data_IF_090544677735
#
_entry.id   IF_090544677735
#
_cell.length_a   1.000
_cell.length_b   1.000
_cell.length_c   1.000
_cell.angle_alpha   90.00
_cell.angle_beta   90.00
_cell.angle_gamma   90.00
#
_symmetry.space_group_name_H-M   'P 1'
#
loop_
_entity.id
_entity.type
_entity.pdbx_description
1 polymer ?
#
# COMPACT_ATOMS: atom_id res chain seq x y z
N UNK A 1 10.58 38.76 -20.28
CA UNK A 1 11.09 37.62 -19.69
C UNK A 1 9.96 37.27 -19.30
N UNK A 2 9.50 35.89 -19.81
CA UNK A 2 8.01 35.09 -18.99
C UNK A 2 8.10 34.34 -17.76
N UNK A 3 7.08 34.67 -17.20
CA UNK A 3 7.25 34.05 -15.84
C UNK A 3 7.98 32.17 -16.22
N UNK A 4 7.36 31.80 -16.76
CA UNK A 4 7.27 30.42 -17.52
C UNK A 4 9.71 30.36 -17.59
N UNK A 5 10.01 31.40 -18.31
CA UNK A 5 11.70 31.00 -18.91
C UNK A 5 12.16 30.94 -17.02
N UNK A 6 12.36 31.78 -16.42
CA UNK A 6 12.27 32.57 -14.75
C UNK A 6 12.16 30.85 -14.09
N UNK A 7 10.94 30.39 -14.45
CA UNK A 7 11.03 29.38 -13.69
C UNK A 7 12.26 28.18 -14.06
N UNK A 8 12.15 27.94 -15.33
CA UNK A 8 13.20 27.02 -16.05
C UNK A 8 14.67 27.17 -16.05
N UNK A 9 15.12 28.28 -15.43
CA UNK A 9 16.16 29.29 -15.07
C UNK A 9 16.25 28.56 -13.53
N UNK A 10 15.35 28.89 -12.85
CA UNK A 10 15.22 28.52 -11.26
C UNK A 10 15.41 26.66 -11.59
N UNK A 11 14.55 26.03 -12.14
CA UNK A 11 14.90 24.68 -12.65
C UNK A 11 16.17 24.30 -12.44
N UNK A 12 16.94 24.56 -13.57
CA UNK A 12 18.06 24.45 -13.85
C UNK A 12 19.11 24.90 -12.51
N UNK A 13 18.71 25.44 -11.69
CA UNK A 13 19.78 26.13 -10.95
C UNK A 13 19.61 24.54 -9.51
N UNK A 14 18.44 23.87 -9.71
CA UNK A 14 18.40 22.79 -8.51
C UNK A 14 19.22 21.75 -8.71
N UNK A 15 19.95 20.99 -8.18
CA UNK A 15 20.72 20.06 -8.11
C UNK A 15 19.47 18.49 -8.72
N UNK A 16 19.83 17.81 -9.53
CA UNK A 16 19.31 16.81 -10.20
C UNK A 16 18.22 15.88 -8.79
N UNK A 17 18.72 15.51 -7.62
CA UNK A 17 17.96 15.16 -6.94
C UNK A 17 17.49 16.39 -6.42
N UNK A 18 17.28 17.42 -6.03
CA UNK A 18 16.22 18.64 -6.04
C UNK A 18 14.67 18.52 -6.58
N UNK A 19 15.36 18.43 -8.35
CA UNK A 19 14.34 17.96 -9.21
C UNK A 19 13.77 17.03 -8.91
N UNK A 20 14.33 15.88 -8.87
CA UNK A 20 13.48 14.29 -9.02
C UNK A 20 12.42 14.59 -7.35
N UNK A 21 12.86 15.19 -6.04
CA UNK A 21 12.31 15.57 -4.94
C UNK A 21 11.05 16.60 -5.09
N UNK A 22 11.36 17.41 -6.41
CA UNK A 22 10.32 18.48 -6.25
C UNK A 22 8.53 18.15 -6.97
N UNK A 23 9.63 16.87 -8.05
CA UNK A 23 8.66 16.40 -9.18
C UNK A 23 7.73 15.22 -8.28
N UNK A 24 8.20 14.97 -7.27
CA UNK A 24 7.97 13.81 -6.20
C UNK A 24 6.59 14.09 -5.84
N UNK A 25 7.27 15.39 -4.87
CA UNK A 25 6.35 16.11 -3.77
C UNK A 25 5.21 16.76 -4.44
N UNK A 26 5.50 17.24 -5.71
CA UNK A 26 4.41 18.15 -6.53
C UNK A 26 3.08 16.80 -6.89
N UNK A 27 3.68 15.49 -7.41
CA UNK A 27 2.87 14.76 -7.55
C UNK A 27 2.31 14.19 -6.45
N UNK A 28 2.83 13.97 -5.30
CA UNK A 28 2.34 13.42 -3.92
C UNK A 28 1.32 15.18 -3.42
N UNK A 29 1.59 16.25 -3.74
CA UNK A 29 0.50 17.46 -3.37
C UNK A 29 -0.88 17.17 -4.00
N UNK A 30 -0.77 17.11 -5.41
CA UNK A 30 -1.92 16.90 -6.66
C UNK A 30 -2.57 15.31 -6.28
N UNK A 31 -1.85 14.79 -5.85
CA UNK A 31 -2.91 13.44 -5.32
C UNK A 31 -3.19 14.18 -4.57
N UNK A 32 -2.73 14.36 -3.03
CA UNK A 32 -3.45 14.90 -1.53
C UNK A 32 -4.32 15.80 -1.56
N UNK A 33 -4.59 16.74 -2.66
CA UNK A 33 -5.44 17.79 -3.60
C UNK A 33 -5.36 18.78 -3.02
N UNK A 34 -3.89 18.97 -2.62
CA UNK A 34 -3.39 20.66 -2.84
C UNK A 34 -2.80 21.01 -4.56
N UNK A 35 -3.64 21.84 -4.92
CA UNK A 35 -3.90 22.24 -5.99
C UNK A 35 -2.68 23.38 -6.20
N UNK A 36 -1.18 23.28 -6.94
CA UNK A 36 -0.51 24.08 -6.44
C UNK A 36 -0.06 24.78 -8.00
N UNK A 37 -0.89 26.11 -8.44
CA UNK A 37 -0.45 26.83 -9.67
C UNK A 37 0.33 26.68 -10.30
N UNK A 38 0.61 26.44 -11.65
CA UNK A 38 1.62 25.96 -12.58
C UNK A 38 2.45 24.91 -12.36
N UNK A 39 1.82 23.80 -11.09
CA UNK A 39 2.77 22.32 -10.98
C UNK A 39 2.48 21.31 -12.10
N UNK A 40 1.38 21.69 -13.04
CA UNK A 40 1.30 20.48 -13.62
C UNK A 40 2.58 20.39 -15.68
N UNK A 41 2.60 21.91 -15.49
CA UNK A 41 3.47 22.39 -16.47
C UNK A 41 5.21 22.39 -15.68
N UNK A 42 5.14 22.07 -14.60
CA UNK A 42 6.89 22.13 -13.77
C UNK A 42 6.92 20.17 -14.07
N UNK A 43 5.81 19.66 -13.66
CA UNK A 43 5.83 18.44 -13.84
C UNK A 43 6.14 17.41 -15.21
N UNK A 44 5.51 18.34 -15.96
CA UNK A 44 5.82 18.19 -17.33
C UNK A 44 7.01 18.22 -17.85
N UNK A 45 7.91 19.15 -17.71
CA UNK A 45 9.18 19.62 -17.91
C UNK A 45 9.96 18.51 -17.31
N UNK A 46 9.75 18.09 -15.73
CA UNK A 46 10.81 17.56 -14.86
C UNK A 46 10.82 16.24 -15.67
N UNK A 47 9.63 15.72 -15.95
CA UNK A 47 8.86 14.00 -16.60
C UNK A 47 9.48 14.41 -17.88
N UNK A 48 9.56 14.88 -19.00
CA UNK A 48 10.24 15.16 -20.21
C UNK A 48 11.76 15.57 -19.86
N UNK A 49 12.70 16.19 -18.72
CA UNK A 49 13.95 16.10 -19.16
C UNK A 49 14.29 14.93 -18.08
N UNK A 50 13.88 14.21 -17.57
CA UNK A 50 14.57 13.01 -16.98
C UNK A 50 14.11 12.38 -18.14
N UNK A 51 12.49 12.11 -19.25
CA UNK A 51 12.77 11.46 -20.50
C UNK A 51 14.37 11.90 -21.54
N UNK A 52 14.92 12.77 -21.62
CA UNK A 52 15.94 13.52 -22.27
C UNK A 52 17.28 13.17 -22.32
N UNK A 53 17.84 13.16 -21.21
CA UNK A 53 19.42 12.87 -20.58
C UNK A 53 19.68 11.73 -20.92
N UNK A 54 19.07 10.80 -21.53
CA UNK A 54 19.25 9.30 -21.52
C UNK A 54 18.98 8.91 -20.36
N UNK A 55 18.82 9.41 -19.09
CA UNK A 55 18.29 9.42 -17.91
C UNK A 55 16.46 9.47 -18.23
N UNK A 56 16.05 8.65 -18.96
CA UNK A 56 14.87 7.87 -19.19
C UNK A 56 14.91 7.00 -17.57
N UNK A 57 13.64 7.12 -16.70
CA UNK A 57 12.79 6.58 -17.05
C UNK A 57 12.31 5.23 -18.23
N UNK A 58 13.81 4.73 -18.20
CA UNK A 58 13.43 3.37 -18.84
C UNK A 58 12.96 3.26 -17.11
N UNK A 59 11.54 2.61 -17.83
CA UNK A 59 11.04 1.15 -18.01
C UNK A 59 12.62 0.48 -16.97
N UNK A 60 12.60 0.56 -15.77
CA UNK A 60 13.71 0.08 -14.99
C UNK A 60 14.45 -0.51 -15.74
N UNK A 61 15.83 -0.08 -15.98
CA UNK A 61 16.97 -0.90 -17.32
C UNK A 61 16.23 -2.33 -17.34
N UNK A 62 16.51 -2.92 -17.83
CA UNK A 62 16.01 -4.27 -18.02
C UNK A 62 16.71 -5.25 -16.78
N UNK A 63 18.08 -5.08 -16.45
CA UNK A 63 18.21 -5.96 -15.13
C UNK A 63 17.71 -4.65 -13.92
N UNK A 64 17.14 -4.30 -13.57
CA UNK A 64 16.91 -3.93 -12.36
C UNK A 64 15.41 -4.07 -12.41
N UNK A 65 14.49 -4.53 -13.07
CA UNK A 65 13.56 -5.16 -13.38
C UNK A 65 13.61 -6.62 -12.85
N UNK A 66 14.41 -7.34 -13.11
CA UNK A 66 14.88 -8.48 -12.51
C UNK A 66 15.06 -8.52 -11.47
N UNK A 67 15.70 -7.54 -10.67
CA UNK A 67 16.20 -7.33 -9.33
C UNK A 67 15.55 -7.27 -8.40
N UNK A 68 14.09 -6.42 -8.67
CA UNK A 68 12.88 -6.08 -8.10
C UNK A 68 11.45 -6.80 -8.52
N UNK A 69 12.04 -7.89 -9.42
CA UNK A 69 11.19 -9.13 -9.57
C UNK A 69 10.42 -9.56 -8.43
N UNK A 70 10.74 -10.17 -7.26
CA UNK A 70 9.97 -10.40 -6.35
C UNK A 70 9.09 -9.85 -5.80
N UNK A 71 9.07 -8.09 -5.83
CA UNK A 71 8.21 -7.39 -5.02
C UNK A 71 7.19 -7.29 -5.86
N UNK A 72 6.70 -7.36 -7.46
CA UNK A 72 5.80 -6.63 -8.38
C UNK A 72 4.42 -6.79 -7.42
N UNK A 73 4.16 -7.92 -7.03
CA UNK A 73 2.75 -8.00 -6.47
C UNK A 73 2.55 -7.28 -5.33
N UNK A 74 3.54 -6.26 -4.58
CA UNK A 74 3.25 -6.19 -3.53
C UNK A 74 3.89 -4.18 -3.64
N UNK A 75 3.75 -3.95 -5.08
CA UNK A 75 4.20 -2.29 -5.37
C UNK A 75 2.90 -2.04 -5.46
N UNK A 76 3.10 -0.63 -5.44
CA UNK A 76 1.90 0.33 -5.37
C UNK A 76 2.65 1.99 -6.35
N UNK A 77 1.30 2.44 -6.55
CA UNK A 77 1.62 3.82 -7.35
C UNK A 77 1.14 4.84 -6.51
N UNK A 78 2.40 6.07 -6.27
CA UNK A 78 2.46 6.90 -4.85
C UNK A 78 2.55 6.64 -3.80
N UNK A 79 3.03 7.38 -2.64
CA UNK A 79 3.80 7.43 -1.58
C UNK A 79 2.84 7.32 -0.56
N UNK A 80 2.58 6.43 0.63
CA UNK A 80 1.64 6.40 0.96
C UNK A 80 1.35 7.13 2.17
N UNK A 81 0.26 7.48 2.49
CA UNK A 81 -0.13 8.87 3.86
C UNK A 81 0.53 8.81 4.80
N UNK A 82 0.24 7.38 5.10
CA UNK A 82 0.63 6.93 6.57
C UNK A 82 1.87 6.03 6.54
N UNK A 83 2.69 5.82 7.68
CA UNK A 83 2.92 4.37 7.33
C UNK A 83 2.19 2.64 7.36
N UNK A 84 2.82 2.68 6.18
CA UNK A 84 1.61 1.44 6.10
C UNK A 84 2.89 -0.20 6.58
N UNK A 85 2.27 -1.09 6.06
CA UNK A 85 2.89 -2.65 6.41
C UNK A 85 2.10 -3.15 5.16
N UNK A 86 3.36 -3.94 4.51
CA UNK A 86 2.81 -4.75 2.89
C UNK A 86 3.04 -4.16 2.13
N UNK A 87 3.10 -3.12 1.78
CA UNK A 87 2.95 -1.82 0.30
C UNK A 87 4.83 -1.94 0.39
N UNK A 88 5.13 -1.58 -0.89
CA UNK A 88 6.23 -0.75 -1.73
C UNK A 88 5.83 -0.07 -2.58
N UNK A 89 6.75 1.69 -2.18
CA UNK A 89 6.03 2.87 -3.45
C UNK A 89 7.16 1.76 -4.87
N UNK A 90 6.28 2.24 -5.70
CA UNK A 90 7.00 2.62 -6.90
C UNK A 90 8.23 3.39 -7.34
N UNK A 91 8.02 4.50 -6.67
CA UNK A 91 8.44 5.83 -7.07
C UNK A 91 9.96 5.92 -5.44
N UNK A 92 10.30 4.75 -4.67
CA UNK A 92 11.02 4.65 -4.25
C UNK A 92 11.90 3.68 -5.05
N UNK A 93 11.56 2.43 -5.69
CA UNK A 93 12.98 1.79 -6.69
C UNK A 93 13.94 2.34 -7.16
N UNK A 94 13.78 3.15 -8.10
CA UNK A 94 14.90 4.01 -8.55
C UNK A 94 15.99 4.57 -8.14
N UNK A 95 15.36 5.50 -6.59
CA UNK A 95 16.54 5.60 -6.22
C UNK A 95 17.11 4.40 -5.31
N UNK A 96 16.47 3.34 -4.85
CA UNK A 96 16.87 2.23 -3.71
C UNK A 96 18.25 1.56 -4.90
N UNK A 97 17.58 1.63 -6.36
CA UNK A 97 18.40 0.78 -6.98
C UNK A 97 19.77 1.37 -7.38
N UNK A 98 19.74 3.04 -7.37
CA UNK A 98 21.04 3.52 -7.93
C UNK A 98 22.14 3.78 -6.81
N UNK A 99 21.19 3.86 -5.27
CA UNK A 99 22.29 3.30 -4.15
C UNK A 99 22.90 2.53 -4.12
N UNK A 100 22.41 1.29 -4.43
CA UNK A 100 22.66 -0.29 -4.28
C UNK A 100 23.68 -0.38 -5.31
N UNK A 101 23.71 0.80 -6.62
CA UNK A 101 24.79 0.37 -7.93
C UNK A 101 25.98 1.10 -7.81
N UNK A 102 25.55 2.56 -6.59
CA UNK A 102 26.62 3.35 -6.23
C UNK A 102 27.46 3.28 -5.10
N UNK A 103 26.53 2.67 -4.36
CA UNK A 103 27.10 2.76 -2.92
C UNK A 103 27.58 1.38 -2.38
N UNK A 104 26.16 0.26 -2.29
CA UNK A 104 26.42 -0.39 -1.54
C UNK A 104 27.42 -1.76 -2.36
N UNK A 105 27.38 -1.88 -3.81
CA UNK A 105 27.57 -3.25 -4.32
C UNK A 105 28.35 -2.38 -5.39
N UNK A 106 29.20 -1.36 -6.14
CA UNK A 106 29.24 -0.89 -7.22
C UNK A 106 30.04 -1.66 -7.83
N UNK A 107 30.69 -2.41 -7.99
CA UNK A 107 31.63 -3.47 -8.57
C UNK A 107 30.71 -4.86 -9.10
N UNK A 108 30.29 -5.14 -7.76
CA UNK A 108 29.22 -6.77 -8.36
C UNK A 108 28.06 -6.08 -8.98
N UNK A 109 27.51 -4.48 -8.54
CA UNK A 109 25.99 -4.19 -9.75
C UNK A 109 26.60 -4.17 -11.15
N UNK A 110 27.86 -3.81 -11.64
CA UNK A 110 27.66 -3.53 -13.12
C UNK A 110 28.16 -5.00 -13.50
N UNK A 111 28.58 -5.70 -12.79
CA UNK A 111 29.00 -7.25 -13.61
C UNK A 111 27.88 -7.66 -13.66
N UNK A 112 26.93 -7.15 -12.42
CA UNK A 112 25.36 -7.94 -12.86
C UNK A 112 24.35 -7.23 -13.88
N UNK A 113 24.93 -6.03 -14.21
CA UNK A 113 24.05 -5.38 -15.37
C UNK A 113 24.30 -6.14 -16.28
N UNK A 114 25.82 -5.76 -16.94
CA UNK A 114 26.37 -6.93 -17.75
C UNK A 114 26.42 -8.35 -18.08
N UNK A 115 26.02 -8.79 -17.44
CA UNK A 115 26.05 -10.13 -17.22
C UNK A 115 23.98 -10.36 -17.71
N UNK A 116 23.36 -9.32 -17.27
CA UNK A 116 21.78 -9.87 -17.43
C UNK A 116 21.36 -9.26 -18.63
N UNK A 117 22.36 -7.76 -19.54
CA UNK A 117 22.02 -7.80 -20.89
C UNK A 117 22.92 -8.57 -21.55
N UNK A 118 23.71 -9.39 -21.79
CA UNK A 118 24.14 -10.61 -22.15
C UNK A 118 23.26 -11.87 -22.49
N UNK A 119 22.95 -12.10 -21.39
CA UNK A 119 21.68 -13.26 -21.17
C UNK A 119 20.42 -12.90 -22.07
N UNK A 120 19.51 -11.55 -21.46
CA UNK A 120 18.42 -11.18 -22.58
C UNK A 120 19.08 -11.08 -23.86
N UNK A 121 19.81 -10.68 -24.43
CA UNK A 121 20.55 -10.65 -26.03
C UNK A 121 20.57 -11.95 -26.62
N UNK A 122 21.05 -12.92 -25.41
CA UNK A 122 21.30 -14.25 -25.90
C UNK A 122 19.59 -15.27 -25.63
N UNK A 123 18.19 -14.60 -25.22
CA UNK A 123 17.62 -15.05 -24.91
C UNK A 123 16.99 -16.23 -23.87
N UNK A 124 18.16 -15.79 -22.63
CA UNK A 124 17.86 -17.25 -22.32
C UNK A 124 17.86 -16.68 -20.64
N UNK A 125 15.81 -16.59 -20.72
CA UNK A 125 15.32 -16.16 -19.14
C UNK A 125 15.93 -16.52 -17.69
N UNK A 126 16.05 -18.19 -17.84
CA UNK A 126 16.64 -19.29 -16.79
C UNK A 126 17.86 -18.71 -16.33
N UNK A 127 18.55 -18.49 -16.70
CA UNK A 127 20.00 -17.82 -16.61
C UNK A 127 19.79 -16.40 -16.16
N UNK A 128 19.10 -15.34 -16.89
CA UNK A 128 19.25 -14.33 -16.39
C UNK A 128 18.17 -14.33 -14.89
N UNK A 129 17.20 -15.23 -14.81
CA UNK A 129 16.60 -15.29 -13.43
C UNK A 129 17.64 -15.78 -12.20
N UNK A 130 18.33 -16.79 -12.36
CA UNK A 130 19.28 -17.44 -11.71
C UNK A 130 20.77 -16.00 -11.71
N UNK A 131 21.01 -15.67 -12.08
CA UNK A 131 21.55 -14.52 -12.00
C UNK A 131 21.32 -13.64 -10.98
N UNK A 132 19.89 -13.01 -11.45
CA UNK A 132 19.38 -11.91 -10.76
C UNK A 132 18.91 -12.68 -9.24
N UNK A 133 18.80 -13.66 -9.26
CA UNK A 133 18.58 -14.42 -7.36
C UNK A 133 20.06 -14.34 -6.65
N UNK A 134 21.09 -14.55 -7.64
CA UNK A 134 22.40 -14.29 -7.26
C UNK A 134 22.71 -12.94 -6.79
N UNK A 135 22.63 -12.00 -7.13
CA UNK A 135 22.47 -10.33 -7.00
C UNK A 135 21.78 -10.34 -5.96
N UNK A 136 20.54 -10.71 -5.85
CA UNK A 136 19.43 -10.45 -5.04
C UNK A 136 19.91 -10.97 -3.06
N UNK A 137 20.80 -12.22 -3.68
CA UNK A 137 21.24 -12.80 -2.06
C UNK A 137 22.46 -11.76 -1.68
N UNK A 138 23.43 -11.46 -2.75
CA UNK A 138 24.80 -10.82 -2.57
C UNK A 138 24.16 -9.02 -1.66
N UNK A 139 23.22 -8.66 -2.34
CA UNK A 139 22.61 -7.55 -1.87
C UNK A 139 21.75 -7.48 -0.38
N UNK A 140 21.27 -8.86 -0.16
CA UNK A 140 20.18 -8.94 1.55
C UNK A 140 21.51 -9.03 1.90
N UNK A 141 22.60 -9.74 2.03
CA UNK A 141 23.87 -9.90 3.13
C UNK A 141 24.25 -8.40 3.29
N UNK A 142 25.00 -7.86 2.36
CA UNK A 142 24.90 -6.75 2.40
C UNK A 142 24.27 -5.61 3.15
N UNK A 143 23.07 -5.68 2.77
CA UNK A 143 22.24 -4.95 3.65
C UNK A 143 22.36 -5.22 5.32
N UNK A 144 21.85 -6.50 5.47
CA UNK A 144 21.98 -7.26 6.73
C UNK A 144 22.87 -6.57 7.57
N UNK A 145 24.42 -6.63 6.85
CA UNK A 145 25.63 -6.35 7.52
C UNK A 145 25.91 -4.36 7.88
N UNK A 146 24.87 -3.90 7.06
CA UNK A 146 24.97 -2.40 6.46
C UNK A 146 24.54 -1.80 7.70
N UNK A 147 23.06 -2.97 8.05
CA UNK A 147 22.30 -2.34 9.11
C UNK A 147 21.71 -3.37 10.34
N UNK A 148 23.12 -3.81 10.40
CA UNK A 148 23.38 -4.60 11.93
C UNK A 148 23.43 -3.48 13.07
N UNK A 149 23.76 -2.27 13.03
CA UNK A 149 23.91 -1.30 14.54
C UNK A 149 22.93 0.09 13.84
N UNK A 150 22.57 0.73 15.09
CA UNK A 150 22.03 1.93 14.55
C UNK A 150 22.96 2.90 14.06
N UNK A 151 24.26 3.16 14.09
CA UNK A 151 24.83 3.86 13.84
C UNK A 151 25.06 3.93 12.25
N UNK A 152 25.03 2.36 11.68
CA UNK A 152 25.65 2.15 10.40
C UNK A 152 24.05 2.19 9.72
N UNK A 153 22.91 1.78 10.47
CA UNK A 153 21.57 2.28 10.04
C UNK A 153 21.00 3.25 9.65
N UNK A 154 21.38 4.66 10.61
CA UNK A 154 21.42 6.46 10.36
C UNK A 154 22.46 6.29 9.48
N UNK A 155 23.76 6.11 9.11
CA UNK A 155 24.29 6.45 7.84
C UNK A 155 24.03 5.74 6.54
N UNK A 156 23.14 4.50 6.63
CA UNK A 156 22.88 4.16 5.81
C UNK A 156 22.00 5.06 5.16
N UNK A 157 20.45 5.73 5.93
CA UNK A 157 19.45 6.24 5.99
C UNK A 157 20.18 7.58 5.18
N UNK A 158 21.00 8.14 5.54
CA UNK A 158 21.97 9.57 5.16
C UNK A 158 22.60 9.64 3.73
N UNK A 159 23.11 8.28 3.51
CA UNK A 159 23.43 8.23 2.43
C UNK A 159 22.12 8.18 1.41
N UNK A 160 21.07 6.85 1.22
CA UNK A 160 20.01 7.04 1.04
C UNK A 160 19.14 8.10 0.73
N UNK A 161 19.00 9.37 1.45
CA UNK A 161 18.56 10.58 1.40
C UNK A 161 18.88 11.48 0.29
N UNK A 162 20.70 11.36 0.02
CA UNK A 162 21.20 12.05 -1.21
C UNK A 162 20.57 11.26 -2.52
N UNK A 163 19.69 10.30 -2.58
CA UNK A 163 19.33 9.93 -4.51
C UNK A 163 17.46 9.92 -3.83
N UNK A 164 17.04 10.49 -2.68
CA UNK A 164 15.60 11.06 -2.75
C UNK A 164 15.22 11.90 -1.01
N UNK A 165 14.22 12.47 -1.48
CA UNK A 165 13.77 12.83 -0.75
C UNK A 165 12.46 12.12 0.11
N UNK A 166 12.09 11.40 -0.50
CA UNK A 166 11.02 10.51 0.08
C UNK A 166 11.11 9.55 1.17
N UNK A 167 10.48 10.13 2.43
CA UNK A 167 10.40 9.55 3.28
C UNK A 167 10.07 8.78 3.76
N UNK A 168 9.42 7.89 3.09
CA UNK A 168 9.24 6.76 2.78
C UNK A 168 10.28 5.60 2.45
N UNK A 169 11.15 6.28 1.82
CA UNK A 169 12.73 5.34 1.08
C UNK A 169 13.10 4.29 1.89
N UNK A 170 13.44 4.94 3.29
CA UNK A 170 14.36 4.13 3.84
C UNK A 170 13.19 2.70 4.27
N UNK A 171 11.96 3.46 4.84
CA UNK A 171 11.15 2.01 5.27
C UNK A 171 10.79 0.70 3.99
N UNK A 172 10.89 1.52 2.60
CA UNK A 172 10.66 0.53 1.69
C UNK A 172 12.29 0.00 1.25
N UNK A 173 13.64 0.44 2.34
CA UNK A 173 14.37 -0.66 2.17
C UNK A 173 14.48 -1.75 2.87
N UNK A 174 13.41 -1.57 4.40
CA UNK A 174 13.86 -2.27 5.24
C UNK A 174 12.45 -3.47 4.91
N UNK A 175 11.47 -3.13 3.51
CA UNK A 175 10.64 -3.81 3.51
C UNK A 175 11.30 -5.09 2.51
N UNK A 176 11.94 -4.11 1.65
CA UNK A 176 12.44 -4.88 0.39
C UNK A 176 13.32 -6.07 0.82
N UNK A 177 14.21 -5.70 2.21
CA UNK A 177 14.75 -6.60 3.00
C UNK A 177 13.82 -7.78 3.10
N UNK A 178 13.01 -7.40 4.13
CA UNK A 178 12.49 -8.60 4.35
C UNK A 178 11.64 -9.34 3.35
N UNK A 179 11.41 -8.81 2.64
CA UNK A 179 10.63 -9.78 1.34
C UNK A 179 11.97 -10.33 0.40
N UNK A 180 12.97 -9.95 0.35
CA UNK A 180 14.46 -10.83 -0.20
C UNK A 180 14.25 -11.84 1.19
N UNK A 181 14.88 -11.61 1.87
CA UNK A 181 15.22 -12.61 3.21
C UNK A 181 13.90 -13.81 3.16
N UNK A 182 12.90 -13.83 3.01
CA UNK A 182 11.38 -14.62 2.53
C UNK A 182 11.76 -15.64 1.50
N UNK A 183 12.15 -14.44 0.43
CA UNK A 183 12.86 -15.29 -0.86
C UNK A 183 11.67 -15.85 -1.67
N UNK A 184 11.98 -17.51 -2.01
CA UNK A 184 10.78 -18.33 -2.42
C UNK A 184 9.71 -18.58 -1.88
N UNK A 185 9.80 -17.93 -0.51
CA UNK A 185 8.82 -18.82 0.43
C UNK A 185 7.40 -17.62 0.21
N UNK A 186 7.58 -16.34 -0.31
CA UNK A 186 6.52 -15.68 -0.69
C UNK A 186 5.86 -16.23 -1.76
N UNK A 187 6.48 -16.30 -3.27
CA UNK A 187 5.77 -17.10 -4.47
C UNK A 187 4.90 -18.40 -3.71
N UNK A 188 5.53 -19.48 -3.29
CA UNK A 188 5.07 -20.61 -2.75
C UNK A 188 4.01 -19.90 -1.73
N UNK A 189 3.90 -19.23 -0.91
CA UNK A 189 2.75 -19.20 -0.35
C UNK A 189 1.71 -18.69 -1.57
N UNK A 190 1.89 -18.09 -2.00
CA UNK A 190 0.96 -16.62 -3.47
C UNK A 190 0.33 -18.28 -4.69
N UNK A 191 1.13 -19.49 -4.77
CA UNK A 191 0.92 -20.45 -5.21
C UNK A 191 -0.13 -20.89 -4.65
N UNK A 192 -0.26 -21.03 -3.49
CA UNK A 192 -1.65 -21.97 -2.88
C UNK A 192 -2.57 -21.54 -2.73
N UNK A 193 -2.66 -20.36 -2.72
CA UNK A 193 -3.72 -19.16 -2.55
C UNK A 193 -4.62 -19.37 -4.07
N UNK A 194 -5.91 -19.41 -3.51
CA UNK A 194 -6.95 -19.72 -4.68
C UNK A 194 -6.47 -18.05 -5.81
N UNK A 195 -6.98 -18.01 -7.06
CA UNK A 195 -7.23 -16.92 -7.92
C UNK A 195 -7.47 -15.41 -7.64
N UNK A 196 -8.95 -15.98 -7.25
CA UNK A 196 -9.69 -15.08 -6.74
C UNK A 196 -10.69 -15.66 -5.57
N UNK A 197 -10.95 -15.25 -4.55
CA UNK A 197 -11.26 -15.25 -3.38
C UNK A 197 -12.66 -14.23 -3.64
N UNK A 198 -13.88 -14.65 -3.88
CA UNK A 198 -15.23 -14.01 -3.92
C UNK A 198 -16.27 -14.52 -2.39
N UNK A 199 -15.84 -15.28 -1.59
CA UNK A 199 -16.50 -14.84 -0.53
C UNK A 199 -15.77 -15.77 0.42
N UNK A 200 -15.28 -14.61 1.19
CA UNK A 200 -14.22 -15.00 2.21
C UNK A 200 -15.35 -14.93 3.48
N UNK A 201 -15.38 -16.52 3.80
CA UNK A 201 -16.75 -17.06 5.10
C UNK A 201 -15.68 -17.90 5.90
N UNK A 202 -16.10 -18.21 6.92
CA UNK A 202 -15.57 -18.73 8.37
C UNK A 202 -14.52 -20.17 7.72
N UNK A 203 -14.77 -20.97 6.79
CA UNK A 203 -13.99 -22.07 6.50
C UNK A 203 -12.53 -21.50 5.90
N UNK A 204 -13.11 -20.37 4.90
CA UNK A 204 -12.10 -19.76 3.97
C UNK A 204 -11.13 -19.09 4.96
N UNK A 205 -11.83 -18.03 5.64
CA UNK A 205 -10.75 -17.64 7.21
C UNK A 205 -9.90 -18.65 7.80
N UNK A 206 -10.21 -19.49 7.79
CA UNK A 206 -9.62 -20.74 8.62
C UNK A 206 -8.86 -21.34 8.04
N UNK A 207 -9.15 -21.81 6.83
CA UNK A 207 -8.02 -21.99 6.11
C UNK A 207 -6.80 -20.89 5.46
N UNK A 208 -7.39 -20.03 4.99
CA UNK A 208 -6.17 -18.71 5.43
C UNK A 208 -5.32 -18.53 6.34
N UNK A 209 -5.84 -18.61 7.50
CA UNK A 209 -5.27 -18.54 8.86
C UNK A 209 -4.13 -19.89 9.53
N UNK A 210 -4.68 -20.84 8.74
CA UNK A 210 -3.78 -22.00 9.39
C UNK A 210 -2.56 -21.95 8.16
N UNK A 211 -2.47 -21.84 6.95
CA UNK A 211 -1.47 -21.21 5.73
C UNK A 211 -0.66 -20.38 6.76
N UNK A 212 -1.66 -18.72 6.96
CA UNK A 212 -0.75 -17.69 7.51
C UNK A 212 0.06 -18.02 8.84
N UNK A 213 -0.36 -18.55 9.81
CA UNK A 213 0.20 -19.66 11.00
C UNK A 213 1.35 -20.47 10.47
N UNK A 214 1.61 -21.19 9.63
CA UNK A 214 2.43 -21.77 9.26
C UNK A 214 3.88 -20.94 8.52
N UNK A 215 3.30 -19.81 7.76
CA UNK A 215 4.28 -18.93 7.41
C UNK A 215 4.51 -17.97 8.40
N UNK A 216 4.24 -17.53 9.28
CA UNK A 216 4.30 -16.75 10.23
C UNK A 216 5.06 -17.06 11.29
N UNK A 217 5.33 -18.60 11.47
CA UNK A 217 6.25 -19.50 12.46
C UNK A 217 8.05 -18.99 12.02
N UNK A 218 7.89 -19.04 10.58
CA UNK A 218 9.42 -19.31 9.72
C UNK A 218 9.33 -17.97 9.59
N UNK A 219 8.81 -16.93 8.77
CA UNK A 219 8.87 -15.61 8.23
C UNK A 219 8.36 -14.64 9.19
N UNK A 220 8.41 -14.38 10.25
CA UNK A 220 7.53 -13.23 11.32
C UNK A 220 7.18 -11.84 10.34
N UNK A 221 8.79 -11.60 10.17
CA UNK A 221 8.80 -10.27 9.19
C UNK A 221 8.33 -9.98 7.91
N UNK A 222 8.07 -10.80 7.42
CA UNK A 222 6.91 -11.14 6.01
C UNK A 222 5.78 -10.97 6.10
N UNK A 223 5.04 -11.08 7.38
CA UNK A 223 3.94 -11.61 7.18
C UNK A 223 2.99 -10.41 6.81
N UNK A 224 3.45 -9.68 7.00
CA UNK A 224 2.84 -8.14 6.39
C UNK A 224 2.27 -8.60 4.71
N UNK A 225 3.79 -9.13 3.90
CA UNK A 225 3.41 -9.17 2.46
C UNK A 225 2.67 -10.45 2.09
N UNK A 226 2.41 -11.44 2.82
CA UNK A 226 1.97 -12.14 3.03
C UNK A 226 0.56 -11.75 3.20
N UNK A 227 -0.22 -10.98 4.25
CA UNK A 227 -1.12 -10.61 3.88
C UNK A 227 -1.91 -9.68 2.75
N UNK A 228 -1.11 -8.80 2.33
CA UNK A 228 -0.97 -8.42 1.05
C UNK A 228 -1.28 -8.98 -0.06
N UNK A 229 -0.52 -10.48 0.00
CA UNK A 229 -1.01 -11.62 -1.32
C UNK A 229 -2.55 -11.60 -0.84
N UNK A 230 -2.69 -12.27 0.40
CA UNK A 230 -4.15 -12.29 0.14
C UNK A 230 -5.48 -11.51 -0.05
N UNK A 231 -5.10 -10.04 0.01
CA UNK A 231 -5.15 -8.63 0.25
C UNK A 231 -5.60 -8.82 -1.18
N UNK A 232 -4.78 -8.70 -1.90
CA UNK A 232 -4.84 -8.84 -3.67
C UNK A 232 -5.70 -9.98 -4.39
N UNK A 233 -6.48 -10.95 -3.76
CA UNK A 233 -6.93 -12.12 -4.27
C UNK A 233 -8.62 -11.82 -3.32
N UNK A 234 -8.72 -11.08 -2.49
CA UNK A 234 -10.42 -10.74 -1.95
C UNK A 234 -10.96 -9.93 -3.28
N UNK A 235 -11.97 -10.45 -3.41
CA UNK A 235 -13.16 -9.25 -4.19
C UNK A 235 -13.25 -8.14 -3.38
N UNK A 236 -13.54 -8.20 -1.77
CA UNK A 236 -14.19 -7.41 -1.29
C UNK A 236 -13.06 -7.17 0.16
N UNK A 237 -12.23 -5.76 -0.45
CA UNK A 237 -11.11 -5.56 0.42
C UNK A 237 -11.54 -5.41 2.01
N UNK A 238 -12.31 -5.58 2.41
CA UNK A 238 -12.67 -4.78 3.66
C UNK A 238 -12.85 -6.70 4.79
N UNK A 239 -13.13 -7.63 3.76
CA UNK A 239 -13.04 -8.99 4.28
C UNK A 239 -11.48 -9.23 5.05
N UNK A 240 -10.78 -8.88 4.66
CA UNK A 240 -9.12 -8.98 5.16
C UNK A 240 -9.36 -8.88 6.69
N UNK A 241 -10.16 -8.00 6.93
CA UNK A 241 -10.39 -7.45 8.75
C UNK A 241 -11.11 -8.84 9.57
N UNK A 242 -11.42 -9.56 8.77
CA UNK A 242 -12.04 -10.90 9.62
C UNK A 242 -10.81 -11.42 10.04
N UNK A 243 -9.75 -11.59 9.27
CA UNK A 243 -8.32 -12.17 9.85
C UNK A 243 -8.09 -12.18 11.19
N UNK A 244 -7.87 -10.83 11.44
CA UNK A 244 -8.13 -10.00 12.76
C UNK A 244 -8.52 -10.24 14.06
N UNK A 245 -10.08 -10.39 13.35
CA UNK A 245 -11.30 -10.11 14.43
C UNK A 245 -11.23 -11.47 14.88
N UNK A 246 -11.44 -12.63 14.09
CA UNK A 246 -11.58 -14.14 14.06
C UNK A 246 -10.54 -14.73 15.10
N UNK A 247 -9.46 -14.24 14.92
CA UNK A 247 -7.88 -14.44 15.27
C UNK A 247 -7.88 -13.40 17.46
N UNK A 248 -8.75 -12.41 17.27
CA UNK A 248 -8.72 -11.80 18.89
C UNK A 248 -9.57 -12.28 19.71
N UNK A 249 -9.25 -12.13 21.11
CA UNK A 249 -10.61 -12.95 21.78
C UNK A 249 -11.61 -12.42 21.79
N UNK A 250 -11.77 -11.32 22.00
CA UNK A 250 -13.15 -10.30 21.80
C UNK A 250 -12.89 -9.75 20.25
N UNK A 251 -14.27 -8.95 20.04
CA UNK A 251 -14.28 -7.97 18.90
C UNK A 251 -13.48 -6.13 19.72
N UNK A 252 -13.16 -6.00 20.33
CA UNK A 252 -12.92 -5.27 21.11
C UNK A 252 -11.74 -4.52 20.49
N UNK A 253 -11.49 -3.47 20.06
CA UNK A 253 -10.34 -2.74 19.73
C UNK A 253 -9.04 -2.82 20.07
N UNK A 254 -9.50 -3.03 21.33
CA UNK A 254 -8.10 -3.49 22.19
C UNK A 254 -7.82 -4.93 22.37
N UNK A 255 -8.19 -5.96 22.02
CA UNK A 255 -8.28 -7.19 21.81
C UNK A 255 -7.71 -7.74 20.22
N UNK A 256 -8.45 -7.00 19.42
CA UNK A 256 -8.50 -6.85 17.99
C UNK A 256 -6.57 -6.58 17.82
N UNK A 257 -6.32 -5.72 18.50
CA UNK A 257 -4.63 -4.81 18.07
C UNK A 257 -3.96 -6.31 18.75
N UNK A 258 -3.93 -6.83 20.05
CA UNK A 258 -3.79 -8.07 20.59
C UNK A 258 -3.29 -8.99 19.40
N UNK A 259 -3.92 -9.51 18.79
CA UNK A 259 -4.09 -10.32 17.65
C UNK A 259 -3.11 -10.67 16.53
N UNK A 260 -2.62 -11.49 16.32
CA UNK A 260 -1.51 -11.49 15.43
C UNK A 260 -1.73 -11.32 14.37
N UNK A 261 -3.13 -10.76 13.70
CA UNK A 261 -3.09 -10.13 12.45
C UNK A 261 -3.35 -8.79 12.80
N UNK A 262 -3.30 -7.90 13.31
CA UNK A 262 -3.78 -6.80 13.50
C UNK A 262 -3.81 -5.59 12.50
N UNK A 263 -2.23 -6.04 11.72
CA UNK A 263 -1.88 -5.25 10.77
C UNK A 263 -2.60 -5.22 9.57
N UNK A 264 -3.65 -6.12 9.77
CA UNK A 264 -5.21 -6.07 8.19
C UNK A 264 -5.83 -4.65 9.19
N UNK A 265 -6.13 -4.43 9.85
CA UNK A 265 -7.20 -3.53 10.10
C UNK A 265 -6.25 -1.51 9.86
N UNK A 266 -5.11 -1.36 9.78
CA UNK A 266 -4.24 -0.48 9.07
C UNK A 266 -4.29 -0.48 7.26
N UNK A 267 -4.09 -1.69 7.13
CA UNK A 267 -3.90 -2.16 5.47
C UNK A 267 -5.50 -1.72 4.71
N UNK A 268 -6.34 -2.04 5.49
CA UNK A 268 -7.60 -1.81 5.04
C UNK A 268 -7.81 -0.63 5.28
N UNK A 269 -7.21 0.64 5.94
CA UNK A 269 -7.46 2.15 6.04
C UNK A 269 -6.55 2.84 5.06
N UNK A 270 -5.36 2.13 4.59
CA UNK A 270 -4.75 2.27 3.95
C UNK A 270 -5.37 2.39 2.65
N UNK A 271 -6.13 0.94 1.91
CA UNK A 271 -7.27 0.98 1.19
C UNK A 271 -8.08 2.14 0.61
N UNK A 272 -8.63 2.54 1.93
CA UNK A 272 -9.90 3.23 1.93
C UNK A 272 -9.03 4.82 1.70
N UNK A 273 -8.30 5.15 1.62
CA UNK A 273 -7.07 6.31 1.28
C UNK A 273 -6.52 5.95 -0.34
N UNK A 274 -6.33 5.27 -0.25
CA UNK A 274 -6.66 5.16 -2.13
C UNK A 274 -7.83 5.31 -3.09
N UNK A 275 -8.89 4.99 -2.10
CA UNK A 275 -9.84 5.12 -3.14
C UNK A 275 -10.30 6.29 -2.78
N UNK A 276 -9.95 7.18 -1.64
CA UNK A 276 -10.09 8.82 -1.21
C UNK A 276 -9.76 9.17 -2.48
N UNK A 277 -8.15 8.73 -2.46
CA UNK A 277 -7.62 9.42 -3.93
C UNK A 277 -8.09 9.15 -5.15
N UNK A 278 -8.37 8.00 -5.31
CA UNK A 278 -9.04 7.67 -6.72
C UNK A 278 -10.16 8.59 -6.47
N UNK A 279 -10.70 9.08 -5.98
CA UNK A 279 -12.77 9.64 -5.74
C UNK A 279 -12.27 11.12 -6.07
N UNK A 280 -10.89 11.56 -6.29
CA UNK A 280 -10.91 12.69 -6.30
C UNK A 280 -10.35 13.09 -8.01
N UNK A 281 -9.85 12.31 -8.03
CA UNK A 281 -9.50 12.20 -9.22
C UNK A 281 -10.74 11.96 -10.58
N UNK A 282 -11.44 11.14 -10.14
CA UNK A 282 -12.82 11.01 -10.95
C UNK A 282 -13.40 12.24 -10.60
N UNK A 283 -13.76 12.56 -9.64
CA UNK A 283 -14.70 14.26 -9.46
C UNK A 283 -13.75 15.33 -10.39
N UNK A 284 -12.38 15.43 -10.19
CA UNK A 284 -12.07 16.12 -11.27
C UNK A 284 -12.10 15.73 -12.80
N UNK A 285 -12.10 14.70 -12.93
CA UNK A 285 -12.36 14.59 -14.40
C UNK A 285 -13.76 14.24 -14.88
N UNK A 286 -14.38 14.75 -14.29
CA UNK A 286 -16.15 14.45 -14.00
C UNK A 286 -16.87 13.56 -14.11
N UNK A 287 -16.05 12.26 -13.42
CA UNK A 287 -16.15 10.77 -14.37
C UNK A 287 -17.16 10.25 -12.75
N UNK A 288 -18.45 11.12 -12.75
CA UNK A 288 -19.32 10.86 -11.78
C UNK A 288 -20.33 9.46 -11.74
N UNK A 289 -19.96 8.80 -12.45
CA UNK A 289 -20.29 7.30 -12.63
C UNK A 289 -19.36 6.46 -11.77
N UNK A 290 -17.57 6.34 -11.95
CA UNK A 290 -16.92 5.74 -11.25
C UNK A 290 -16.86 6.43 -9.72
N UNK A 291 -16.77 7.62 -9.78
CA UNK A 291 -17.01 8.17 -8.13
C UNK A 291 -18.16 8.02 -7.53
N UNK A 292 -19.50 7.38 -8.44
CA UNK A 292 -20.46 6.82 -7.50
C UNK A 292 -19.89 5.53 -6.77
N UNK A 293 -19.42 4.79 -7.33
CA UNK A 293 -19.16 3.06 -6.83
C UNK A 293 -17.80 3.12 -6.05
N UNK A 294 -16.86 4.10 -6.01
CA UNK A 294 -15.61 4.08 -5.20
C UNK A 294 -16.75 5.21 -3.75
N UNK A 295 -17.52 5.50 -3.85
CA UNK A 295 -17.91 6.26 -2.98
C UNK A 295 -18.92 4.98 -2.45
N UNK A 296 -19.39 4.27 -2.86
CA UNK A 296 -20.13 2.84 -2.51
C UNK A 296 -19.33 1.60 -1.87
N UNK A 297 -18.31 1.42 -2.06
CA UNK A 297 -17.09 0.96 -1.67
C UNK A 297 -16.55 1.55 -0.64
N UNK A 298 -16.44 2.89 -0.38
CA UNK A 298 -15.98 3.25 0.98
C UNK A 298 -16.59 3.34 2.05
N UNK A 299 -18.31 3.79 1.83
CA UNK A 299 -18.96 3.31 2.67
C UNK A 299 -19.51 2.00 3.24
N UNK A 300 -19.39 0.53 2.65
CA UNK A 300 -19.45 -0.12 2.61
C UNK A 300 -18.20 -0.56 3.70
N UNK A 301 -16.65 -0.45 2.96
CA UNK A 301 -15.39 -0.44 4.31
C UNK A 301 -16.06 0.60 5.71
N UNK A 302 -15.84 1.59 5.69
CA UNK A 302 -16.74 2.01 7.08
C UNK A 302 -17.68 1.17 8.19
N UNK A 303 -18.85 0.84 7.29
CA UNK A 303 -19.53 0.35 7.81
C UNK A 303 -18.62 -0.86 8.57
N UNK A 304 -18.59 -1.96 7.38
CA UNK A 304 -17.63 -3.53 7.70
C UNK A 304 -16.85 -2.87 8.95
N UNK A 305 -15.90 -1.76 9.03
CA UNK A 305 -15.36 -1.75 9.86
C UNK A 305 -15.55 -1.33 11.81
N UNK A 306 -16.74 -0.59 11.53
CA UNK A 306 -17.30 0.21 12.56
C UNK A 306 -18.63 -1.24 13.33
N UNK A 307 -18.93 -1.96 12.63
CA UNK A 307 -19.35 -3.24 12.71
C UNK A 307 -18.81 -4.44 13.49
N UNK A 308 -17.52 -4.37 12.61
CA UNK A 308 -16.77 -5.89 12.79
C UNK A 308 -15.72 -5.28 14.17
N UNK A 309 -15.33 -4.11 15.11
CA UNK A 309 -14.32 -3.67 15.89
C UNK A 309 -15.37 -2.82 17.13
N UNK A 310 -15.81 -3.41 17.90
CA UNK A 310 -16.51 -2.97 19.09
C UNK A 310 -15.55 -1.77 19.65
N UNK A 311 -16.10 -0.64 19.96
CA UNK A 311 -15.62 0.77 19.99
C UNK A 311 -14.26 1.31 19.80
N UNK A 312 -14.30 0.69 18.11
CA UNK A 312 -13.10 1.73 17.11
C UNK A 312 -13.24 3.25 17.47
N UNK A 313 -14.25 3.94 17.47
CA UNK A 313 -14.38 4.55 17.53
C UNK A 313 -13.31 5.42 18.59
N UNK A 314 -13.18 5.26 19.72
CA UNK A 314 -12.22 5.60 20.83
C UNK A 314 -10.29 4.87 20.32
N UNK A 315 -10.49 4.33 19.50
CA UNK A 315 -8.89 3.89 18.87
C UNK A 315 -8.22 4.98 18.11
N UNK A 316 -7.02 4.70 18.12
CA UNK A 316 -6.24 5.33 17.02
C UNK A 316 -6.68 4.81 15.48
N UNK A 317 -7.60 3.95 14.98
CA UNK A 317 -8.00 3.71 13.84
C UNK A 317 -9.38 4.45 13.95
N UNK A 318 -10.02 4.42 14.84
CA UNK A 318 -11.07 5.16 14.74
C UNK A 318 -11.37 6.53 14.60
N UNK A 319 -10.19 7.11 14.85
CA UNK A 319 -9.78 8.45 14.83
C UNK A 319 -9.29 8.11 13.26
N UNK A 320 -8.41 7.75 12.75
CA UNK A 320 -8.23 8.09 11.27
C UNK A 320 -8.93 7.67 10.30
N UNK A 321 -10.14 6.79 10.81
CA UNK A 321 -11.20 6.62 10.02
C UNK A 321 -12.12 7.80 9.47
N UNK A 322 -12.57 8.34 11.05
CA UNK A 322 -12.91 9.23 11.06
C UNK A 322 -12.87 10.76 10.23
N UNK A 323 -10.91 10.93 10.40
CA UNK A 323 -10.68 12.07 9.89
C UNK A 323 -10.92 11.48 7.86
N UNK A 324 -10.56 10.77 7.48
CA UNK A 324 -10.50 10.20 6.13
C UNK A 324 -11.89 10.00 5.73
N UNK A 325 -12.94 9.88 6.34
CA UNK A 325 -14.55 10.18 6.39
C UNK A 325 -15.34 11.30 6.36
N UNK A 326 -14.58 12.55 6.97
CA UNK A 326 -14.64 14.04 6.78
C UNK A 326 -13.98 14.48 5.68
N UNK A 327 -12.76 13.93 5.25
CA UNK A 327 -11.67 14.72 4.05
C UNK A 327 -12.91 14.28 3.13
N UNK A 328 -13.28 12.49 2.76
CA UNK A 328 -14.50 12.41 1.58
C UNK A 328 -16.00 13.16 1.60
N UNK A 329 -16.50 13.38 2.82
CA UNK A 329 -17.61 13.90 3.29
C UNK A 329 -17.53 15.32 2.51
N UNK A 330 -15.83 16.17 3.00
CA UNK A 330 -15.68 17.48 2.06
C UNK A 330 -15.51 17.36 0.54
N UNK A 331 -15.21 16.02 -0.15
CA UNK A 331 -14.93 16.42 -1.53
C UNK A 331 -16.29 16.15 -2.21
N UNK A 332 -17.44 15.43 -1.32
CA UNK A 332 -18.82 15.32 -2.21
C UNK A 332 -19.56 16.61 -1.87
N UNK A 333 -19.20 17.13 -0.59
CA UNK A 333 -19.58 18.38 -0.12
C UNK A 333 -19.54 19.70 -1.73
N UNK A 334 -18.14 19.17 -1.71
CA UNK A 334 -17.72 20.16 -2.66
C UNK A 334 -18.11 20.22 -4.24
N UNK A 335 -18.24 18.83 -4.32
CA UNK A 335 -18.96 18.59 -5.63
C UNK A 335 -20.58 18.45 -5.64
N UNK A 336 -21.27 18.54 -4.75
CA UNK A 336 -22.48 18.67 -4.90
C UNK A 336 -22.67 20.45 -4.77
N UNK A 337 -22.26 20.67 -4.00
CA UNK A 337 -22.61 22.26 -4.14
C UNK A 337 -22.09 23.27 -5.46
N UNK A 338 -21.96 22.89 -6.56
CA UNK A 338 -21.54 22.81 -7.73
C UNK A 338 -22.72 23.14 -8.60
N UNK A 339 -24.05 22.47 -8.23
CA UNK A 339 -24.96 22.02 -8.54
C UNK A 339 -26.38 22.66 -7.98
N UNK A 340 -27.55 23.50 -8.76
CA UNK A 340 -28.61 23.86 -7.44
C UNK A 340 -29.14 22.94 -6.93
N UNK A 341 -29.15 23.36 -5.66
CA UNK A 341 -29.65 22.59 -4.61
C UNK A 341 -31.34 21.93 -5.07
N UNK A 342 -31.99 22.84 -6.17
CA UNK A 342 -33.24 21.83 -6.86
C UNK A 342 -32.80 20.81 -7.16
N UNK A 343 -31.34 20.30 -8.13
CA UNK A 343 -30.87 19.40 -8.77
C UNK A 343 -30.12 18.63 -7.88
N UNK A 344 -30.96 17.14 -7.05
CA UNK A 344 -30.64 16.28 -6.63
C UNK A 344 -29.18 15.95 -7.34
N UNK A 345 -27.95 15.21 -6.63
CA UNK A 345 -27.10 15.00 -7.18
C UNK A 345 -26.95 13.41 -6.95
N UNK A 346 -26.64 12.36 -7.12
CA UNK A 346 -26.40 10.95 -7.56
C UNK A 346 -25.48 10.90 -6.15
N UNK A 347 -24.24 11.67 -5.94
CA UNK A 347 -23.58 11.21 -5.07
C UNK A 347 -23.88 12.02 -3.53
N UNK A 348 -24.85 12.55 -3.88
CA UNK A 348 -25.87 12.80 -2.12
C UNK A 348 -26.40 11.96 -1.91
N UNK A 349 -26.92 11.18 -2.69
CA UNK A 349 -28.03 10.14 -2.92
C UNK A 349 -27.81 9.25 -1.47
N UNK A 350 -28.78 9.46 -0.11
CA UNK A 350 -28.36 8.32 1.12
C UNK A 350 -28.40 6.58 0.32
N UNK A 351 -29.07 6.51 -0.92
CA UNK A 351 -29.45 4.78 -1.30
C UNK A 351 -27.72 4.30 -1.34
N UNK A 352 -26.48 5.54 -1.72
CA UNK A 352 -25.18 5.06 -1.51
C UNK A 352 -24.46 4.09 0.14
N UNK A 353 -25.44 4.94 0.67
CA UNK A 353 -25.26 4.65 2.25
C UNK A 353 -26.30 3.14 2.54
N UNK A 354 -26.23 2.09 1.37
CA UNK A 354 -26.43 0.92 1.62
C UNK A 354 -27.50 0.40 3.03
N UNK A 355 -26.21 0.74 3.81
CA UNK A 355 -26.32 0.25 5.41
C UNK A 355 -26.84 1.38 6.17
N UNK A 356 -27.57 2.96 5.74
CA UNK A 356 -28.18 3.49 6.42
C UNK A 356 -30.04 3.55 5.98
N UNK A 357 -30.14 2.99 5.71
CA UNK A 357 -31.89 2.29 5.32
C UNK A 357 -31.94 1.55 6.41
N UNK A 358 -33.41 1.45 6.71
CA UNK A 358 -34.04 1.15 7.49
C UNK A 358 -33.41 -1.30 7.67
N UNK A 359 -33.32 -1.56 6.29
CA UNK A 359 -32.85 -2.96 6.14
C UNK A 359 -31.77 -3.08 6.45
N UNK A 360 -30.78 -2.16 6.41
CA UNK A 360 -29.28 -2.15 6.81
C UNK A 360 -29.30 -2.17 8.21
N UNK A 361 -29.84 -0.92 9.03
CA UNK A 361 -30.08 -1.19 10.52
C UNK A 361 -30.61 -2.40 11.05
N UNK A 362 -31.50 -3.01 10.35
CA UNK A 362 -31.92 -4.32 10.81
C UNK A 362 -31.03 -5.36 10.70
N UNK A 363 -29.92 -5.53 9.66
CA UNK A 363 -29.23 -6.20 9.12
C UNK A 363 -28.34 -6.43 10.42
N UNK A 364 -27.63 -5.15 10.84
CA UNK A 364 -26.71 -4.45 11.90
C UNK A 364 -27.33 -5.46 13.31
N UNK A 365 -28.48 -5.15 13.57
CA UNK A 365 -29.06 -5.83 15.06
C UNK A 365 -29.14 -7.42 14.98
N UNK A 366 -29.29 -7.68 13.41
CA UNK A 366 -29.51 -8.98 13.25
C UNK A 366 -28.33 -9.94 13.62
N UNK A 367 -27.52 -8.83 12.63
CA UNK A 367 -25.77 -9.49 13.36
C UNK A 367 -25.49 -9.35 14.57
N UNK A 368 -25.59 -8.14 15.16
CA UNK A 368 -24.88 -7.94 16.34
C UNK A 368 -25.89 -9.09 17.82
N UNK A 369 -26.87 -9.41 17.42
CA UNK A 369 -28.26 -10.35 18.03
C UNK A 369 -27.31 -12.04 17.55
N UNK A 370 -26.96 -12.05 16.88
CA UNK A 370 -26.03 -13.55 16.77
C UNK A 370 -25.57 -13.75 17.18
N UNK A 371 -24.05 -12.75 17.07
CA UNK A 371 -22.44 -12.65 17.83
C UNK A 371 -23.36 -12.62 19.32
N UNK A 372 -23.74 -12.01 19.35
CA UNK A 372 -24.01 -11.79 20.94
C UNK A 372 -24.41 -13.10 21.89
N UNK A 373 -25.17 -14.16 20.92
CA UNK A 373 -25.71 -15.64 21.38
C UNK A 373 -24.28 -16.16 20.46
N UNK A 374 -23.39 -16.21 19.99
CA UNK A 374 -22.12 -16.68 19.48
C UNK A 374 -21.02 -16.52 20.35
N UNK A 375 -20.78 -15.37 20.94
CA UNK A 375 -19.76 -14.78 21.79
C UNK A 375 -20.34 -15.77 23.36
N UNK A 376 -21.30 -15.24 23.59
CA UNK A 376 -22.02 -15.94 25.03
C UNK A 376 -21.58 -17.43 25.22
N UNK A 377 -22.11 -18.33 23.57
CA UNK A 377 -21.50 -19.72 23.78
C UNK A 377 -20.66 -20.27 23.92
N UNK A 378 -19.13 -19.04 23.07
CA UNK A 378 -17.63 -19.09 23.33
C UNK A 378 -17.23 -18.98 24.64
N UNK A 379 -18.67 -18.44 25.30
CA UNK A 379 -17.63 -18.12 26.86
C UNK A 379 -18.19 -19.28 27.92
N UNK A 380 -19.51 -19.38 27.13
CA UNK A 380 -19.95 -20.76 28.16
C UNK A 380 -19.10 -21.70 27.94
N UNK A 381 -18.62 -22.22 26.28
CA UNK A 381 -17.86 -23.38 26.36
C UNK A 381 -16.64 -23.18 27.09
N UNK A 382 -16.06 -21.80 27.57
CA UNK A 382 -14.25 -21.70 27.94
C UNK A 382 -15.26 -22.15 29.47
N UNK A 383 -16.36 -22.02 30.62
CA UNK A 383 -16.22 -22.16 31.62
C UNK A 383 -17.03 -23.56 31.83
N UNK A 384 -17.21 -24.55 30.89
CA UNK A 384 -17.21 -26.17 31.41
C UNK A 384 -16.20 -26.57 30.74
N UNK A 385 -15.22 -26.46 30.25
CA UNK A 385 -14.00 -27.00 30.10
C UNK A 385 -13.19 -26.51 31.17
N UNK A 386 -13.93 -26.72 32.25
CA UNK A 386 -12.80 -26.02 33.52
C UNK A 386 -13.40 -26.59 34.53
N UNK A 387 -13.72 -27.80 34.42
CA UNK A 387 -14.01 -28.94 35.49
C UNK A 387 -13.78 -29.75 34.72
#
# INVERSE_FOLDING_TARGET
MNEIDRLSEFLQRLTPLSRSCLLSELERLELCGIDMPGSADIQSRLRAEFRKDGSTQARATSPSRYFFAPLELLLIDGAPEHANAGRISRNTLTPIWEWICRDLLPTMARDYIKAVNDQVAANNPKEVQKTASTFQTKVLKVLESTLASADSTELARAKLAQYTASRTAFDDVMKILDVLRAGAALPKFNEKLPEQIAKFDDNQVAQITSQLDGFRKSHPRALPFALALVARRLKTPWQLVRLATKAAATKSAADVAAAPYACVVPMVLDRLDDKRLALRVALRHNRVLVARDLLAEIYDIEYALKVRIDDIEHCEWGIRLQQLMDAIAALVSAEVSRFPANVGHILGSRRLRSHDTLGGKLTYLAWKGRDAMQDGAAAFRKLIGQT
#
